data_IF_261453525238
#
_entry.id   IF_261453525238
#
_cell.length_a   1.000
_cell.length_b   1.000
_cell.length_c   1.000
_cell.angle_alpha   90.00
_cell.angle_beta   90.00
_cell.angle_gamma   90.00
#
_symmetry.space_group_name_H-M   'P 1'
#
loop_
_entity.id
_entity.type
_entity.pdbx_description
1 polymer ?
#
# COMPACT_ATOMS: atom_id res chain seq x y z
N UNK A 1 -36.39 -13.17 32.66
CA UNK A 1 -36.69 -11.48 32.79
C UNK A 1 -35.60 -10.69 32.27
N UNK A 2 -35.86 -10.20 31.26
CA UNK A 2 -35.15 -9.43 31.09
C UNK A 2 -35.06 -8.19 31.65
N UNK A 3 -34.26 -8.06 32.66
CA UNK A 3 -34.18 -6.56 33.31
C UNK A 3 -34.10 -5.14 32.59
N UNK A 4 -35.25 -4.11 32.01
CA UNK A 4 -35.31 -3.03 31.67
C UNK A 4 -33.67 -2.22 31.57
N UNK A 5 -33.13 -2.26 30.64
CA UNK A 5 -32.43 -0.76 30.62
C UNK A 5 -32.38 0.48 31.62
N UNK A 6 -33.49 0.55 30.86
CA UNK A 6 -34.01 1.72 31.89
C UNK A 6 -33.59 2.34 33.23
N UNK A 7 -33.52 1.14 34.18
CA UNK A 7 -33.78 0.93 35.26
C UNK A 7 -31.81 0.39 35.99
N UNK A 8 -31.68 -0.62 35.66
CA UNK A 8 -29.89 -1.18 35.26
C UNK A 8 -29.34 -0.81 34.46
N UNK A 9 -28.03 -0.17 34.85
CA UNK A 9 -26.86 -0.24 34.04
C UNK A 9 -26.60 -1.59 33.51
N UNK A 10 -25.80 -1.48 31.85
CA UNK A 10 -25.36 -2.49 31.75
C UNK A 10 -24.07 -3.09 32.16
N UNK A 11 -23.33 -2.48 33.05
CA UNK A 11 -22.16 -2.83 33.93
C UNK A 11 -22.58 -4.20 34.88
N UNK A 12 -23.95 -4.11 35.46
CA UNK A 12 -24.65 -4.21 36.86
C UNK A 12 -25.05 -5.83 35.92
N UNK A 13 -25.48 -5.83 34.66
CA UNK A 13 -25.84 -7.09 34.81
C UNK A 13 -24.86 -8.25 34.71
N UNK A 14 -25.74 -9.43 34.86
CA UNK A 14 -24.57 -10.63 34.29
C UNK A 14 -24.30 -10.87 33.65
N UNK A 15 -23.45 -11.63 33.08
CA UNK A 15 -22.60 -12.16 32.50
C UNK A 15 -23.79 -12.50 30.85
N UNK A 16 -24.61 -13.57 31.59
CA UNK A 16 -25.46 -14.55 30.65
C UNK A 16 -26.37 -13.39 29.96
N UNK A 17 -26.93 -12.17 31.00
CA UNK A 17 -27.69 -11.30 30.35
C UNK A 17 -27.23 -10.35 29.30
N UNK A 18 -25.81 -9.78 29.67
CA UNK A 18 -24.81 -9.28 28.67
C UNK A 18 -24.25 -9.86 27.52
N UNK A 19 -24.24 -11.06 27.52
CA UNK A 19 -23.92 -11.74 26.44
C UNK A 19 -25.26 -11.97 25.23
N UNK A 20 -26.69 -12.21 26.25
CA UNK A 20 -27.57 -12.02 25.20
C UNK A 20 -28.38 -10.83 24.66
N UNK A 21 -28.04 -9.94 25.73
CA UNK A 21 -28.09 -8.33 25.12
C UNK A 21 -26.99 -8.16 23.24
N UNK A 22 -25.70 -8.62 23.72
CA UNK A 22 -24.97 -8.37 22.50
C UNK A 22 -24.77 -9.43 21.19
N UNK A 23 -25.25 -10.72 21.92
CA UNK A 23 -25.40 -11.51 20.51
C UNK A 23 -26.96 -10.61 20.16
N UNK A 24 -28.27 -10.37 21.03
CA UNK A 24 -28.94 -9.61 20.43
C UNK A 24 -28.61 -8.71 19.19
N UNK A 25 -27.70 -7.78 19.76
CA UNK A 25 -27.32 -6.32 19.07
C UNK A 25 -26.49 -6.82 17.75
N UNK A 26 -25.60 -7.98 18.10
CA UNK A 26 -24.67 -8.49 16.48
C UNK A 26 -25.22 -9.20 15.19
N UNK A 27 -26.69 -10.11 15.85
CA UNK A 27 -27.39 -10.40 15.11
C UNK A 27 -28.50 -9.57 13.90
N UNK A 28 -28.97 -7.77 15.14
CA UNK A 28 -29.34 -6.97 14.36
C UNK A 28 -28.83 -6.17 13.47
N UNK A 29 -27.49 -6.07 13.87
CA UNK A 29 -26.40 -5.45 12.82
C UNK A 29 -26.23 -6.01 12.01
N UNK A 30 -26.36 -8.01 12.13
CA UNK A 30 -25.25 -8.54 10.93
C UNK A 30 -26.68 -8.53 9.80
N UNK A 31 -27.94 -8.39 10.42
CA UNK A 31 -28.74 -8.48 9.55
C UNK A 31 -29.33 -7.07 8.99
N UNK A 32 -29.05 -5.56 9.30
CA UNK A 32 -28.92 -4.39 9.52
C UNK A 32 -29.06 -4.24 7.71
N UNK A 33 -30.03 -4.35 6.60
CA UNK A 33 -29.52 -3.66 5.18
C UNK A 33 -28.92 -2.58 4.94
N UNK A 34 -28.85 -1.71 6.06
CA UNK A 34 -27.76 -0.44 5.14
C UNK A 34 -26.47 -0.71 5.85
N UNK A 35 -26.64 -1.35 7.03
CA UNK A 35 -24.63 -1.39 7.34
C UNK A 35 -24.76 -3.15 6.61
N UNK A 36 -25.08 -3.65 5.86
CA UNK A 36 -24.61 -5.00 4.86
C UNK A 36 -24.39 -4.11 3.68
N UNK A 37 -25.19 -3.53 3.01
CA UNK A 37 -25.20 -2.26 2.09
C UNK A 37 -23.60 -1.71 1.88
N UNK A 38 -23.64 -1.24 3.22
CA UNK A 38 -22.72 -0.02 3.48
C UNK A 38 -21.13 -1.24 3.39
N UNK A 39 -21.08 -1.92 4.16
CA UNK A 39 -20.34 -2.75 3.60
C UNK A 39 -19.71 -3.77 2.58
N UNK A 40 -20.82 -3.62 1.76
CA UNK A 40 -20.53 -4.34 0.51
C UNK A 40 -19.77 -3.05 -0.71
N UNK A 41 -20.77 -1.93 -0.27
CA UNK A 41 -20.16 -0.93 -1.22
C UNK A 41 -18.56 -0.74 -1.22
N UNK A 42 -17.89 -0.93 0.33
CA UNK A 42 -16.81 -0.69 0.50
C UNK A 42 -16.34 -1.77 0.20
N UNK A 43 -16.36 -2.88 -0.17
CA UNK A 43 -15.51 -3.94 -0.35
C UNK A 43 -15.40 -3.63 -1.96
N UNK A 44 -16.36 -3.64 -2.90
CA UNK A 44 -16.73 -2.82 -4.17
C UNK A 44 -15.28 -1.88 -4.33
N UNK A 45 -15.68 -0.76 -3.81
CA UNK A 45 -14.78 0.37 -4.12
C UNK A 45 -13.24 0.24 -3.68
N UNK A 46 -12.98 -0.97 -2.38
CA UNK A 46 -11.37 -1.86 -2.38
C UNK A 46 -10.86 -2.43 -4.06
N UNK A 47 -12.03 -3.40 -3.82
CA UNK A 47 -11.88 -3.92 -5.58
C UNK A 47 -11.18 -2.87 -6.51
N UNK A 48 -11.95 -1.90 -6.54
CA UNK A 48 -11.68 -0.97 -7.80
C UNK A 48 -10.65 -0.52 -7.68
N UNK A 49 -10.41 0.41 -6.47
CA UNK A 49 -8.72 0.61 -6.22
C UNK A 49 -7.80 -0.26 -6.48
N UNK A 50 -7.47 -1.12 -6.05
CA UNK A 50 -7.10 -2.51 -6.11
C UNK A 50 -6.51 -2.74 -7.57
N UNK A 51 -7.83 -2.57 -8.74
CA UNK A 51 -7.18 -2.92 -10.03
C UNK A 51 -6.58 -1.39 -10.28
N UNK A 52 -7.32 -0.02 -10.12
CA UNK A 52 -6.53 0.75 -10.42
C UNK A 52 -4.76 1.21 -9.67
N UNK A 53 -4.46 0.52 -8.43
CA UNK A 53 -3.09 0.19 -8.21
C UNK A 53 -2.39 -0.10 -9.01
N UNK A 54 -3.12 -1.53 -9.72
CA UNK A 54 -2.36 -2.48 -10.25
C UNK A 54 -2.13 -1.75 -11.54
N UNK A 55 -2.89 -1.25 -12.05
CA UNK A 55 -2.98 -0.76 -13.61
C UNK A 55 -1.51 0.61 -13.48
N UNK A 56 -1.46 1.15 -12.21
CA UNK A 56 -0.56 2.57 -12.35
C UNK A 56 0.51 1.75 -11.99
N UNK A 57 0.95 0.54 -11.44
CA UNK A 57 2.26 -0.11 -11.06
C UNK A 57 2.72 -1.18 -12.10
N UNK A 58 1.85 -1.40 -13.16
CA UNK A 58 2.47 -1.79 -14.17
C UNK A 58 3.13 -0.59 -15.35
N UNK A 59 2.60 0.70 -15.12
CA UNK A 59 2.84 1.36 -15.96
C UNK A 59 4.16 2.29 -15.43
N UNK A 60 4.15 2.41 -13.58
CA UNK A 60 5.51 2.68 -13.51
C UNK A 60 6.49 1.41 -13.34
N UNK A 61 6.68 0.66 -13.61
CA UNK A 61 7.56 -0.53 -13.62
C UNK A 61 8.02 -0.52 -15.25
N UNK A 62 7.41 0.02 -16.37
CA UNK A 62 7.24 0.27 -17.39
C UNK A 62 8.19 1.01 -17.77
N UNK A 63 8.07 2.74 -17.30
CA UNK A 63 9.15 3.79 -17.05
C UNK A 63 10.19 4.10 -16.63
N UNK A 64 10.18 3.03 -15.20
CA UNK A 64 11.35 2.62 -14.49
C UNK A 64 12.41 1.47 -15.61
N UNK A 65 11.75 0.47 -16.20
CA UNK A 65 12.51 0.06 -17.23
C UNK A 65 13.12 0.64 -18.59
N UNK A 66 11.79 1.47 -19.33
CA UNK A 66 12.63 2.40 -20.35
C UNK A 66 13.75 3.26 -19.75
N UNK A 67 13.69 3.63 -18.33
CA UNK A 67 14.81 4.56 -17.86
C UNK A 67 16.03 3.77 -17.48
N UNK A 68 15.73 2.85 -17.83
CA UNK A 68 17.20 1.72 -16.89
C UNK A 68 17.35 1.57 -18.57
N UNK A 69 16.74 1.13 -19.21
CA UNK A 69 17.45 0.80 -20.73
C UNK A 69 17.81 2.24 -22.04
N UNK A 70 17.12 3.64 -21.12
CA UNK A 70 18.29 4.57 -21.98
C UNK A 70 19.54 4.15 -21.80
N UNK A 71 20.19 4.22 -22.86
CA UNK A 71 21.59 4.13 -23.03
C UNK A 71 22.57 5.25 -22.30
N UNK A 72 22.62 4.53 -21.10
CA UNK A 72 23.59 6.07 -20.25
C UNK A 72 24.95 6.85 -21.51
N UNK A 73 24.16 7.86 -22.17
CA UNK A 73 24.55 8.91 -22.44
C UNK A 73 25.68 9.30 -20.33
N UNK A 74 26.99 8.95 -20.87
CA UNK A 74 28.12 9.38 -20.09
C UNK A 74 29.09 8.32 -20.33
N UNK A 75 29.06 6.89 -20.18
CA UNK A 75 29.72 5.96 -20.89
C UNK A 75 30.22 5.72 -21.98
N UNK A 76 29.19 5.07 -22.60
CA UNK A 76 29.41 4.78 -23.97
C UNK A 76 29.87 6.10 -24.80
N UNK A 77 29.89 7.55 -24.69
CA UNK A 77 30.80 8.84 -25.33
C UNK A 77 31.95 8.68 -24.60
N UNK A 78 32.26 8.48 -23.23
CA UNK A 78 33.41 8.34 -22.83
C UNK A 78 34.42 7.13 -23.12
N UNK A 79 33.79 6.06 -23.49
CA UNK A 79 34.22 4.54 -24.27
C UNK A 79 34.91 4.85 -25.24
N UNK A 80 33.88 5.29 -25.86
CA UNK A 80 34.36 5.88 -27.48
C UNK A 80 35.04 7.02 -27.45
N UNK A 81 35.17 7.98 -26.93
CA UNK A 81 36.76 8.77 -27.34
C UNK A 81 37.40 8.30 -26.65
N UNK A 82 37.75 7.51 -25.33
CA UNK A 82 39.09 6.55 -25.05
C UNK A 82 39.27 5.79 -26.17
N UNK A 83 38.90 4.99 -26.59
CA UNK A 83 38.89 3.54 -27.88
C UNK A 83 39.53 4.91 -28.52
N UNK A 84 39.04 5.81 -29.11
CA UNK A 84 39.79 6.73 -30.57
C UNK A 84 41.21 7.28 -30.04
N UNK A 85 41.44 7.70 -28.74
CA UNK A 85 42.80 8.11 -28.49
C UNK A 85 43.46 6.64 -27.85
N UNK A 86 43.17 5.38 -27.85
CA UNK A 86 44.04 4.48 -27.87
C UNK A 86 44.52 3.57 -28.96
N UNK A 87 43.82 3.98 -30.12
CA UNK A 87 43.80 3.40 -31.74
C UNK A 87 45.37 4.10 -32.49
N UNK A 88 46.33 4.81 -31.24
CA UNK A 88 47.53 5.19 -31.74
C UNK A 88 48.56 4.74 -31.23
N UNK A 89 48.15 3.76 -30.34
CA UNK A 89 49.67 3.27 -29.90
C UNK A 89 49.17 1.66 -29.35
N UNK A 90 49.38 0.73 -29.86
CA UNK A 90 49.89 -0.76 -29.83
C UNK A 90 48.80 -1.76 -29.38
N UNK A 91 49.03 -2.90 -30.19
CA UNK A 91 48.95 -4.80 -29.89
C UNK A 91 48.32 -5.33 -28.70
N UNK A 92 47.84 -6.23 -28.91
CA UNK A 92 48.02 -7.30 -28.34
C UNK A 92 47.13 -7.63 -27.43
N UNK A 93 46.17 -8.56 -27.21
CA UNK A 93 45.75 -9.53 -26.49
C UNK A 93 44.26 -10.51 -26.57
N UNK A 94 43.94 -11.38 -26.77
CA UNK A 94 43.03 -12.37 -26.25
C UNK A 94 41.78 -11.55 -24.67
N UNK A 95 40.80 -12.07 -24.56
CA UNK A 95 39.96 -13.45 -24.76
C UNK A 95 38.09 -12.39 -24.69
N UNK A 96 37.26 -13.34 -24.42
CA UNK A 96 36.06 -13.11 -24.41
C UNK A 96 35.41 -14.00 -22.61
N UNK A 97 35.57 -13.90 -21.86
CA UNK A 97 34.62 -14.65 -20.80
C UNK A 97 33.31 -14.44 -20.10
N UNK A 98 32.19 -15.30 -20.39
CA UNK A 98 30.95 -15.18 -19.50
C UNK A 98 31.12 -15.17 -18.60
N UNK A 99 30.51 -14.40 -17.90
CA UNK A 99 29.94 -14.33 -16.08
C UNK A 99 28.39 -14.26 -16.18
N UNK A 100 27.09 -14.79 -16.42
CA UNK A 100 25.91 -15.02 -16.35
C UNK A 100 25.81 -15.05 -15.35
N UNK A 101 25.60 -14.56 -14.02
CA UNK A 101 24.55 -14.58 -12.82
C UNK A 101 24.43 -13.18 -11.57
N UNK A 102 23.40 -13.37 -10.99
CA UNK A 102 23.28 -12.55 -10.02
C UNK A 102 21.85 -11.38 -10.82
N UNK A 103 21.34 -11.49 -11.27
CA UNK A 103 19.87 -10.77 -11.02
C UNK A 103 18.94 -11.60 -10.08
N UNK A 104 19.25 -11.60 -8.98
CA UNK A 104 18.53 -11.77 -8.16
C UNK A 104 17.93 -11.10 -6.71
N UNK A 105 18.02 -9.74 -6.80
CA UNK A 105 17.85 -8.73 -5.41
C UNK A 105 16.76 -7.96 -5.74
N UNK A 106 15.69 -8.67 -5.77
CA UNK A 106 14.48 -7.62 -5.50
C UNK A 106 14.18 -7.46 -4.25
N UNK A 107 14.71 -6.47 -3.53
CA UNK A 107 14.40 -5.93 -2.60
C UNK A 107 13.40 -4.76 -2.39
N UNK A 108 12.09 -6.06 -1.85
CA UNK A 108 10.79 -5.49 -1.66
C UNK A 108 11.00 -4.72 0.03
N UNK A 109 10.22 -3.81 -0.21
CA UNK A 109 9.86 -3.76 1.43
C UNK A 109 11.07 -2.64 2.23
N UNK A 110 10.36 -1.36 2.33
CA UNK A 110 10.20 -0.70 3.98
C UNK A 110 10.77 0.35 3.60
N UNK A 111 10.21 1.54 3.01
CA UNK A 111 10.31 2.80 3.13
C UNK A 111 9.74 3.69 2.36
N UNK A 112 8.11 3.52 2.48
CA UNK A 112 7.38 4.45 2.20
C UNK A 112 6.61 4.77 3.52
N UNK A 113 7.53 5.83 4.27
CA UNK A 113 6.79 6.19 5.65
C UNK A 113 4.85 6.51 5.43
N UNK A 114 4.09 5.89 6.11
CA UNK A 114 3.06 6.31 6.35
C UNK A 114 3.18 7.66 7.19
N UNK A 115 3.27 8.83 6.52
CA UNK A 115 3.34 10.07 7.47
C UNK A 115 2.04 10.92 6.39
N UNK A 116 1.61 10.67 7.60
CA UNK A 116 0.02 11.63 7.54
C UNK A 116 0.03 13.09 7.09
N UNK A 117 1.19 13.41 7.13
CA UNK A 117 1.33 14.71 7.00
C UNK A 117 1.92 14.98 5.44
N UNK A 118 1.97 14.39 4.87
CA UNK A 118 2.39 14.44 3.30
C UNK A 118 1.15 15.14 2.64
N UNK A 119 0.26 15.28 2.93
CA UNK A 119 -1.55 15.65 2.77
C UNK A 119 -0.75 16.83 2.39
N UNK A 120 -0.65 17.41 1.18
CA UNK A 120 -0.77 19.03 0.76
C UNK A 120 -1.82 18.91 -0.54
N UNK A 121 -2.40 20.27 -0.90
CA UNK A 121 -3.63 20.19 -1.52
C UNK A 121 -3.18 20.27 -2.74
N UNK A 122 -2.74 19.21 -3.52
CA UNK A 122 -1.80 19.21 -4.74
C UNK A 122 -2.16 17.77 -5.08
N UNK A 123 -2.64 17.05 -3.86
CA UNK A 123 -3.32 15.33 -4.47
C UNK A 123 -4.25 15.05 -5.60
N UNK A 124 -5.25 16.14 -5.54
CA UNK A 124 -6.36 16.01 -6.58
C UNK A 124 -5.99 16.22 -8.00
N UNK A 125 -5.23 17.45 -8.37
CA UNK A 125 -4.88 18.27 -9.31
C UNK A 125 -4.09 17.06 -9.86
N UNK A 126 -3.53 15.98 -9.23
CA UNK A 126 -1.94 15.56 -9.76
C UNK A 126 -2.81 14.03 -10.57
N UNK A 127 -4.25 13.43 -9.86
CA UNK A 127 -4.34 12.51 -10.48
C UNK A 127 -4.89 12.81 -12.28
N UNK A 128 -5.41 14.45 -12.37
CA UNK A 128 -5.86 14.83 -13.47
C UNK A 128 -4.74 14.98 -14.61
N UNK A 129 -3.71 15.03 -14.23
CA UNK A 129 -2.37 15.33 -14.87
C UNK A 129 -2.36 14.32 -16.32
N UNK A 130 -2.43 14.37 -17.27
CA UNK A 130 -2.44 13.71 -18.73
C UNK A 130 -0.63 12.88 -18.75
N UNK A 131 -0.57 12.21 -18.48
CA UNK A 131 0.80 11.35 -18.20
C UNK A 131 1.57 11.33 -19.54
N UNK A 132 0.41 11.42 -20.63
CA UNK A 132 1.34 11.59 -22.16
C UNK A 132 1.37 12.62 -22.95
N UNK A 133 1.18 13.83 -21.94
CA UNK A 133 1.52 14.63 -22.57
C UNK A 133 3.21 15.50 -21.75
N UNK A 134 4.13 14.67 -21.17
CA UNK A 134 4.90 14.90 -20.51
C UNK A 134 6.22 13.73 -21.31
N UNK A 135 7.09 14.83 -22.12
CA UNK A 135 7.83 14.33 -22.98
C UNK A 135 8.86 13.86 -22.16
N UNK A 136 9.15 14.30 -20.72
CA UNK A 136 10.36 14.15 -19.74
C UNK A 136 10.44 13.03 -19.37
N UNK A 137 11.29 12.18 -19.88
CA UNK A 137 10.59 10.18 -18.92
C UNK A 137 10.56 10.76 -17.19
N UNK A 138 11.70 11.29 -16.78
CA UNK A 138 12.04 11.65 -15.23
C UNK A 138 10.93 12.34 -14.55
N UNK A 139 10.55 13.75 -15.22
CA UNK A 139 9.07 14.08 -14.82
C UNK A 139 8.03 12.69 -14.74
N UNK A 140 7.74 12.64 -15.84
CA UNK A 140 6.73 11.52 -16.12
C UNK A 140 7.06 10.39 -14.87
N UNK A 141 8.25 9.93 -14.48
CA UNK A 141 8.39 8.73 -13.71
C UNK A 141 7.87 9.42 -12.49
N UNK A 142 8.17 10.65 -11.86
CA UNK A 142 8.09 11.22 -10.56
C UNK A 142 6.64 11.38 -10.41
N UNK A 143 5.79 11.85 -11.35
CA UNK A 143 3.91 12.05 -11.73
C UNK A 143 3.65 10.39 -11.18
N UNK A 144 3.87 9.86 -11.91
CA UNK A 144 3.47 8.15 -11.86
C UNK A 144 3.60 7.75 -9.85
N UNK A 145 4.76 8.16 -9.90
CA UNK A 145 5.43 7.53 -8.87
C UNK A 145 4.48 8.43 -7.77
N UNK A 146 4.62 9.56 -7.79
CA UNK A 146 2.92 10.16 -6.99
C UNK A 146 1.40 9.76 -6.93
N UNK A 147 1.32 9.13 -8.12
CA UNK A 147 -0.08 9.02 -8.53
C UNK A 147 -0.44 7.57 -7.65
N UNK A 148 0.76 6.36 -7.55
CA UNK A 148 0.93 5.54 -7.12
C UNK A 148 1.01 5.29 -5.69
N UNK A 149 1.35 6.64 -4.89
CA UNK A 149 1.57 6.61 -3.69
C UNK A 149 -0.11 7.43 -3.07
N UNK A 150 -0.27 7.78 -3.94
CA UNK A 150 -1.65 8.69 -3.75
C UNK A 150 -3.13 7.52 -3.64
N UNK A 151 -2.90 5.63 -4.79
CA UNK A 151 -3.84 5.45 -4.68
C UNK A 151 -3.48 4.04 -3.69
N UNK A 152 -2.24 3.93 -3.61
CA UNK A 152 -1.83 3.03 -2.81
C UNK A 152 -2.60 3.81 -0.64
N UNK A 153 -2.39 5.14 -0.95
CA UNK A 153 -2.95 5.39 0.53
C UNK A 153 -4.66 5.21 0.25
N UNK A 154 -5.17 5.65 -0.50
CA UNK A 154 -6.57 5.67 -1.04
C UNK A 154 -7.24 3.98 -0.09
N UNK A 155 -6.23 3.03 -1.12
CA UNK A 155 -6.51 1.54 -0.97
C UNK A 155 -6.81 1.64 0.87
N UNK A 156 -5.56 1.87 1.36
CA UNK A 156 -5.49 1.74 2.83
C UNK A 156 -6.07 2.07 3.28
N UNK A 157 -6.82 3.39 3.13
CA UNK A 157 -7.61 3.73 3.67
C UNK A 157 -9.07 3.69 3.85
N UNK A 158 -9.62 2.87 2.46
CA UNK A 158 -10.81 2.15 2.70
C UNK A 158 -11.30 0.58 2.91
N UNK A 159 -9.80 -0.27 3.00
CA UNK A 159 -9.71 -1.66 3.49
C UNK A 159 -9.83 -1.49 5.00
N UNK A 160 -9.27 -0.07 5.55
CA UNK A 160 -9.10 -0.21 6.91
C UNK A 160 -10.89 -0.02 7.65
N UNK A 161 -11.54 0.48 6.79
CA UNK A 161 -12.95 0.92 7.31
C UNK A 161 -14.00 -0.32 7.36
N UNK A 162 -13.41 -1.53 6.98
CA UNK A 162 -13.71 -2.75 6.88
C UNK A 162 -12.86 -4.08 7.68
N UNK A 163 -11.29 -3.82 8.09
CA UNK A 163 -10.67 -4.72 8.90
C UNK A 163 -10.10 -4.05 9.85
N UNK A 164 -9.89 -4.77 10.83
CA UNK A 164 -9.15 -4.73 12.06
C UNK A 164 -7.60 -5.12 11.76
N UNK A 165 -6.75 -4.24 12.04
CA UNK A 165 -5.36 -4.75 12.00
C UNK A 165 -4.73 -5.27 12.96
N UNK A 166 -4.59 -6.62 13.22
CA UNK A 166 -3.87 -7.70 14.37
C UNK A 166 -2.57 -7.32 14.46
N UNK A 167 -2.37 -6.46 15.54
CA UNK A 167 -0.70 -6.33 16.07
C UNK A 167 0.15 -7.04 16.44
N UNK A 168 -0.08 -8.11 16.73
CA UNK A 168 0.23 -9.86 17.15
C UNK A 168 -0.01 -9.86 18.78
N UNK A 169 0.50 -10.94 19.38
CA UNK A 169 0.63 -11.97 20.69
C UNK A 169 1.44 -11.67 21.42
N UNK A 170 1.03 -11.30 22.75
CA UNK A 170 1.90 -10.91 23.42
C UNK A 170 2.41 -12.61 24.25
N UNK A 171 3.73 -12.98 24.90
CA UNK A 171 3.41 -14.03 25.58
C UNK A 171 2.87 -14.44 26.86
N UNK A 172 1.52 -13.72 27.64
CA UNK A 172 0.34 -14.11 27.47
C UNK A 172 -1.00 -14.04 27.07
N UNK A 173 -0.78 -14.55 25.62
CA UNK A 173 -1.78 -14.80 24.52
C UNK A 173 -2.66 -13.47 24.61
N UNK A 174 -2.62 -12.24 24.92
CA UNK A 174 -3.65 -11.40 24.75
C UNK A 174 -2.95 -10.79 23.47
N UNK A 175 -4.20 -10.67 22.61
CA UNK A 175 -4.10 -10.32 20.81
C UNK A 175 -4.26 -8.87 21.16
N UNK A 176 -3.11 -8.42 20.31
CA UNK A 176 -3.66 -6.43 19.87
C UNK A 176 -4.31 -6.39 18.71
N UNK A 177 -5.08 -5.45 18.63
CA UNK A 177 -5.67 -5.06 17.82
C UNK A 177 -5.95 -3.23 17.74
N UNK A 178 -5.89 -3.40 16.28
CA UNK A 178 -5.85 -1.66 15.72
C UNK A 178 -7.16 -1.46 15.30
N UNK A 179 -8.09 -0.53 15.17
CA UNK A 179 -9.38 -0.47 14.57
C UNK A 179 -8.87 1.40 13.95
N UNK A 180 -9.18 1.88 12.51
CA UNK A 180 -8.71 2.47 12.18
C UNK A 180 -9.44 4.17 12.22
N UNK A 181 -11.02 3.60 12.73
CA UNK A 181 -11.94 4.32 13.05
C UNK A 181 -11.75 4.60 14.83
N UNK A 182 -11.24 3.94 15.98
CA UNK A 182 -11.61 4.02 16.92
C UNK A 182 -9.72 4.66 18.01
N UNK A 183 -9.79 5.10 18.84
CA UNK A 183 -8.61 5.51 19.29
C UNK A 183 -7.87 4.44 19.93
N UNK A 184 -6.38 4.64 19.79
CA UNK A 184 -5.89 3.27 21.03
C UNK A 184 -5.66 1.96 20.25
N UNK A 185 -4.84 1.66 21.36
CA UNK A 185 -4.71 -0.09 20.73
C UNK A 185 -6.06 -0.65 22.09
N UNK A 186 -6.03 -2.22 20.92
CA UNK A 186 -7.45 -2.71 22.27
C UNK A 186 -6.81 -4.20 22.21
N UNK A 187 -7.12 -4.65 23.24
CA UNK A 187 -6.43 -5.62 23.74
C UNK A 187 -7.95 -6.78 24.35
N UNK A 188 -7.68 -8.21 23.59
CA UNK A 188 -8.46 -8.93 23.74
C UNK A 188 -7.92 -10.27 24.37
N UNK A 189 -8.29 -10.12 25.35
CA UNK A 189 -7.74 -11.67 26.40
C UNK A 189 -8.77 -12.72 26.20
N UNK A 190 -7.56 -13.90 26.38
CA UNK A 190 -9.12 -15.29 26.18
C UNK A 190 -9.06 -15.59 27.71
N UNK A 191 -10.30 -15.44 28.15
CA UNK A 191 -10.76 -16.14 29.31
C UNK A 191 -10.67 -17.53 29.19
#
# INVERSE_FOLDING_TARGET
VTQNLSDTSFQSLSIDEKLEILAFLCNDLSANKRTVEDVDRNLDEVTVLKHEKLEIEKRLRRLKFEKSNQPNSNNVKKLATLIREKDLNSSDNESPDESDTEITKIEDETAVTNDPAAVTADDEDIETIDESKIDDLDKRLTLITRKYALIKRRVIDKHSRTRALHLGQDRYRRRYWYFSHLPGIYIEGLT
#
